data_IF_688604980682
#
_entry.id   IF_688604980682
#
_cell.length_a   1.000
_cell.length_b   1.000
_cell.length_c   1.000
_cell.angle_alpha   90.00
_cell.angle_beta   90.00
_cell.angle_gamma   90.00
#
_symmetry.space_group_name_H-M   'P 1'
#
loop_
_entity.id
_entity.type
_entity.pdbx_description
1 polymer ?
#
# COMPACT_ATOMS: atom_id res chain seq x y z
N UNK A 1 19.32 8.76 -4.90
CA UNK A 1 18.64 7.49 -5.29
C UNK A 1 19.62 6.11 -5.16
N UNK A 2 20.61 6.95 -6.98
CA UNK A 2 21.33 6.20 -7.50
C UNK A 2 22.37 5.51 -6.67
N UNK A 3 23.10 6.32 -5.69
CA UNK A 3 24.49 5.89 -4.64
C UNK A 3 23.17 5.12 -3.55
N UNK A 4 22.49 5.46 -3.27
CA UNK A 4 22.08 4.26 -2.15
C UNK A 4 21.76 3.00 -2.99
N UNK A 5 20.86 2.73 -4.48
CA UNK A 5 20.40 2.28 -4.95
C UNK A 5 21.92 1.24 -5.21
N UNK A 6 23.31 1.88 -5.36
CA UNK A 6 24.32 1.09 -5.68
C UNK A 6 25.29 0.54 -4.30
N UNK A 7 24.83 1.53 -3.03
CA UNK A 7 25.57 0.69 -2.17
C UNK A 7 24.51 -0.94 -1.89
N UNK A 8 23.09 -0.50 -1.84
CA UNK A 8 21.97 -1.57 -1.43
C UNK A 8 22.65 -3.29 -2.12
N UNK A 9 22.44 -3.19 -3.93
CA UNK A 9 22.58 -3.72 -4.37
C UNK A 9 24.51 -4.49 -4.42
N UNK A 10 25.72 -3.43 -4.08
CA UNK A 10 26.63 -4.49 -3.62
C UNK A 10 26.34 -5.14 -2.74
N UNK A 11 26.26 -4.73 -1.47
CA UNK A 11 25.71 -5.40 -0.09
C UNK A 11 25.10 -6.23 -0.54
N UNK A 12 23.78 -6.64 -1.16
CA UNK A 12 22.72 -7.74 -1.63
C UNK A 12 23.61 -8.96 -2.21
N UNK A 13 24.54 -8.25 -3.35
CA UNK A 13 25.40 -9.35 -3.92
C UNK A 13 26.16 -10.01 -3.47
N UNK A 14 26.81 -9.70 -2.05
CA UNK A 14 27.59 -10.47 -1.50
C UNK A 14 27.13 -11.36 -0.69
N UNK A 15 25.76 -11.30 -0.24
CA UNK A 15 24.81 -12.44 0.11
C UNK A 15 23.64 -13.09 -0.88
N UNK A 16 23.30 -12.81 -1.88
CA UNK A 16 22.61 -13.87 -2.70
C UNK A 16 22.46 -12.83 -4.13
N UNK A 17 22.88 -13.06 -5.59
CA UNK A 17 22.59 -12.39 -6.61
C UNK A 17 21.07 -12.42 -6.78
N UNK A 18 20.18 -13.12 -6.18
CA UNK A 18 18.92 -12.91 -6.65
C UNK A 18 18.01 -11.49 -5.80
N UNK A 19 18.86 -11.07 -4.43
CA UNK A 19 18.95 -9.86 -3.90
C UNK A 19 19.07 -9.21 -4.41
N UNK A 20 20.36 -8.95 -5.06
CA UNK A 20 20.58 -7.99 -6.17
C UNK A 20 19.81 -7.08 -7.05
N UNK A 21 19.50 -8.65 -7.93
CA UNK A 21 18.36 -8.71 -8.70
C UNK A 21 16.89 -8.02 -8.63
N UNK A 22 16.34 -8.28 -7.40
CA UNK A 22 14.91 -8.17 -6.75
C UNK A 22 15.51 -6.01 -6.30
N UNK A 23 16.03 -6.10 -6.41
CA UNK A 23 16.71 -4.63 -5.62
C UNK A 23 16.56 -3.33 -6.94
N UNK A 24 17.53 -3.96 -7.65
CA UNK A 24 17.06 -3.58 -9.16
C UNK A 24 15.65 -3.42 -10.04
N UNK A 25 15.27 -4.39 -9.47
CA UNK A 25 13.71 -4.76 -10.38
C UNK A 25 12.91 -3.92 -9.76
N UNK A 26 13.27 -3.58 -8.26
CA UNK A 26 11.97 -3.09 -7.20
C UNK A 26 12.38 -1.57 -7.74
N UNK A 27 13.73 -1.13 -8.13
CA UNK A 27 14.21 0.33 -8.61
C UNK A 27 13.42 0.71 -9.71
N UNK A 28 13.25 -0.11 -10.42
CA UNK A 28 12.99 0.10 -11.84
C UNK A 28 11.58 0.26 -12.05
N UNK A 29 10.63 -0.74 -11.15
CA UNK A 29 9.33 -0.48 -10.40
C UNK A 29 8.85 0.95 -9.99
N UNK A 30 9.92 1.23 -9.58
CA UNK A 30 9.70 2.78 -8.55
C UNK A 30 9.71 3.98 -9.29
N UNK A 31 10.71 3.81 -10.57
CA UNK A 31 11.39 4.83 -11.55
C UNK A 31 9.88 4.89 -12.64
N UNK A 32 9.12 3.65 -12.84
CA UNK A 32 8.07 3.45 -14.11
C UNK A 32 7.09 3.87 -13.07
N UNK A 33 6.75 4.06 -12.16
CA UNK A 33 5.31 4.47 -11.43
C UNK A 33 5.57 5.80 -11.24
N UNK A 34 7.23 6.36 -10.60
CA UNK A 34 7.52 7.57 -10.70
C UNK A 34 6.64 8.38 -11.90
N UNK A 35 7.56 7.86 -13.15
CA UNK A 35 7.77 8.51 -14.70
C UNK A 35 5.95 8.73 -14.94
N UNK A 36 5.12 7.39 -14.59
CA UNK A 36 3.55 7.36 -14.65
C UNK A 36 2.88 8.71 -13.99
N UNK A 37 3.36 9.47 -12.75
CA UNK A 37 2.63 9.67 -11.94
C UNK A 37 3.39 11.10 -12.47
N UNK A 38 4.27 11.63 -12.66
CA UNK A 38 4.73 13.11 -13.56
C UNK A 38 3.90 12.89 -14.58
N UNK A 39 4.24 12.08 -15.46
CA UNK A 39 3.14 12.02 -16.52
C UNK A 39 1.89 12.46 -16.50
N UNK A 40 1.11 11.50 -15.41
CA UNK A 40 0.12 12.45 -14.90
C UNK A 40 -0.29 13.43 -14.53
N UNK A 41 0.49 13.68 -13.62
CA UNK A 41 0.81 15.43 -13.13
C UNK A 41 0.93 16.11 -14.54
N UNK A 42 1.50 16.28 -15.51
CA UNK A 42 1.78 17.18 -16.48
C UNK A 42 0.75 16.78 -17.24
N UNK A 43 -0.49 16.01 -17.58
CA UNK A 43 -1.60 15.36 -18.32
C UNK A 43 -2.44 16.20 -17.26
N UNK A 44 -2.73 16.33 -16.26
CA UNK A 44 -3.68 16.90 -15.79
C UNK A 44 -3.51 18.67 -15.76
N UNK A 45 -2.24 18.93 -15.79
CA UNK A 45 -2.20 20.79 -16.31
C UNK A 45 -2.37 20.61 -17.64
N UNK A 46 -2.03 20.14 -18.48
CA UNK A 46 -2.62 20.13 -19.61
C UNK A 46 -4.08 19.92 -19.30
N UNK A 47 -4.67 19.04 -18.90
CA UNK A 47 -6.36 19.19 -18.35
C UNK A 47 -7.13 19.70 -17.94
N UNK A 48 -6.53 21.27 -17.59
CA UNK A 48 -6.72 21.97 -16.55
C UNK A 48 -7.67 22.94 -17.97
N UNK A 49 -7.19 22.89 -18.72
CA UNK A 49 -8.01 23.54 -20.42
C UNK A 49 -9.35 22.58 -20.34
N UNK A 50 -10.05 23.74 -20.65
CA UNK A 50 -11.64 23.98 -20.90
C UNK A 50 -11.55 22.04 -21.85
N UNK A 51 -12.02 21.21 -21.74
CA UNK A 51 -12.10 20.06 -22.87
C UNK A 51 -12.61 18.78 -22.42
N UNK A 52 -11.69 18.05 -21.49
CA UNK A 52 -11.35 16.58 -20.66
C UNK A 52 -12.69 15.84 -20.97
N UNK A 53 -12.62 14.81 -21.68
CA UNK A 53 -13.59 14.12 -21.94
C UNK A 53 -13.86 13.04 -20.64
N UNK A 54 -15.03 12.85 -19.96
CA UNK A 54 -15.37 12.20 -19.09
C UNK A 54 -14.93 11.03 -19.05
N UNK A 55 -14.90 10.09 -20.15
CA UNK A 55 -14.27 8.70 -20.74
C UNK A 55 -12.77 8.99 -20.29
N UNK A 56 -11.83 9.78 -19.85
CA UNK A 56 -10.49 9.87 -19.59
C UNK A 56 -10.66 9.59 -18.46
N UNK A 57 -11.12 10.35 -17.17
CA UNK A 57 -11.66 9.93 -16.04
C UNK A 57 -11.76 8.60 -15.59
N UNK A 58 -12.92 7.94 -16.29
CA UNK A 58 -13.34 6.80 -15.93
C UNK A 58 -12.66 5.56 -16.28
N UNK A 59 -11.95 5.80 -17.38
CA UNK A 59 -10.51 4.61 -17.65
C UNK A 59 -9.42 4.93 -16.60
N UNK A 60 -9.30 6.20 -16.24
CA UNK A 60 -8.21 6.33 -14.58
C UNK A 60 -8.76 5.74 -13.75
N UNK A 61 -9.87 5.88 -13.31
CA UNK A 61 -11.02 5.28 -12.03
C UNK A 61 -10.69 3.84 -11.79
N UNK A 62 -11.17 3.24 -13.72
CA UNK A 62 -11.02 1.85 -13.29
C UNK A 62 -9.59 1.03 -13.39
N UNK A 63 -8.69 1.74 -13.63
CA UNK A 63 -7.20 1.28 -14.06
C UNK A 63 -6.74 1.18 -12.63
N UNK A 64 -7.12 2.23 -11.58
CA UNK A 64 -6.85 2.19 -10.33
C UNK A 64 -7.50 0.94 -9.79
N UNK A 65 -8.92 0.88 -9.33
CA UNK A 65 -9.80 -0.34 -9.32
C UNK A 65 -9.16 -1.89 -9.58
N UNK A 66 -8.45 -1.97 -10.85
CA UNK A 66 -8.34 -2.81 -11.27
C UNK A 66 -6.70 -3.53 -10.69
N UNK A 67 -6.02 -2.65 -10.31
CA UNK A 67 -5.05 -2.51 -10.08
C UNK A 67 -4.92 -2.66 -8.55
N UNK A 68 -5.37 -2.33 -8.02
CA UNK A 68 -6.32 -3.01 -6.30
C UNK A 68 -6.83 -4.33 -6.51
N UNK A 69 -7.13 -4.59 -7.34
CA UNK A 69 -7.69 -6.28 -7.61
C UNK A 69 -6.93 -7.27 -7.68
N UNK A 70 -5.84 -6.45 -8.56
CA UNK A 70 -4.59 -7.84 -9.13
C UNK A 70 -3.97 -7.83 -7.84
N UNK A 71 -3.59 -7.00 -6.97
CA UNK A 71 -2.58 -6.87 -5.60
C UNK A 71 -3.02 -8.52 -4.60
N UNK A 72 -4.81 -8.54 -4.46
CA UNK A 72 -5.42 -9.18 -3.55
C UNK A 72 -5.59 -10.11 -4.19
N UNK A 73 -5.11 -10.69 -6.04
CA UNK A 73 -5.25 -11.79 -6.54
C UNK A 73 -3.63 -12.67 -6.38
N UNK A 74 -2.61 -11.79 -6.08
CA UNK A 74 -1.27 -12.22 -6.35
C UNK A 74 -1.30 -12.60 -4.86
N UNK A 75 -1.58 -11.71 -3.82
CA UNK A 75 -1.41 -11.74 -2.68
C UNK A 75 -1.99 -13.59 -2.10
N UNK A 76 -3.26 -13.85 -2.72
CA UNK A 76 -3.80 -15.12 -2.34
C UNK A 76 -2.96 -16.22 -3.02
N UNK A 77 -2.12 -16.27 -4.37
CA UNK A 77 -1.35 -16.97 -4.76
C UNK A 77 -0.56 -17.37 -3.78
N UNK A 78 0.34 -16.75 -2.51
CA UNK A 78 1.04 -16.76 -2.13
C UNK A 78 0.70 -17.59 -0.74
N UNK A 79 -0.45 -18.11 -0.52
CA UNK A 79 -1.03 -19.03 0.60
C UNK A 79 -1.57 -20.50 -0.33
N UNK A 80 -2.19 -20.21 -1.51
CA UNK A 80 -2.71 -21.60 -2.44
C UNK A 80 -3.03 -21.36 -4.03
N UNK A 81 -2.37 -22.25 -4.35
CA UNK A 81 -3.05 -22.30 -5.83
C UNK A 81 -4.16 -22.78 -6.61
N UNK A 82 -5.26 -23.16 -5.77
CA UNK A 82 -6.36 -23.02 -5.91
C UNK A 82 -7.18 -22.15 -6.20
N UNK A 83 -7.39 -21.55 -7.70
CA UNK A 83 -7.79 -20.57 -8.22
C UNK A 83 -9.57 -20.56 -7.97
N UNK A 84 -10.36 -21.88 -7.76
CA UNK A 84 -11.80 -21.55 -7.10
C UNK A 84 -11.57 -21.27 -5.81
N UNK A 85 -10.54 -21.27 -4.94
CA UNK A 85 -10.40 -20.97 -3.40
C UNK A 85 -10.41 -19.37 -3.30
N UNK A 86 -8.97 -19.20 -3.87
CA UNK A 86 -8.77 -17.67 -4.44
C UNK A 86 -10.22 -16.68 -5.20
N UNK A 87 -10.47 -17.23 -5.87
CA UNK A 87 -11.97 -16.69 -6.36
C UNK A 87 -13.21 -16.04 -5.28
N UNK A 88 -13.33 -17.46 -4.51
CA UNK A 88 -14.91 -17.07 -3.61
C UNK A 88 -13.91 -16.35 -2.36
N UNK A 89 -12.47 -16.37 -2.25
CA UNK A 89 -11.82 -15.58 -1.00
C UNK A 89 -12.03 -13.84 -1.50
N UNK A 90 -11.41 -13.72 -2.69
CA UNK A 90 -11.55 -12.24 -3.47
C UNK A 90 -13.05 -11.82 -3.53
N UNK A 91 -13.91 -12.88 -4.15
CA UNK A 91 -15.23 -12.36 -4.27
C UNK A 91 -15.96 -12.04 -3.15
N UNK A 92 -15.58 -12.61 -1.26
CA UNK A 92 -16.33 -12.34 -0.17
C UNK A 92 -15.25 -11.22 0.24
N UNK A 93 -14.38 -11.21 0.04
CA UNK A 93 -13.34 -9.89 0.65
C UNK A 93 -13.44 -8.71 -0.16
N UNK A 94 -14.30 -8.91 -1.22
CA UNK A 94 -14.51 -7.55 -2.22
C UNK A 94 -16.07 -6.96 -1.65
N UNK A 95 -16.51 -7.88 -1.76
CA UNK A 95 -18.08 -6.75 -0.64
C UNK A 95 -17.90 -6.68 0.64
N UNK A 96 -16.97 -7.58 1.38
CA UNK A 96 -17.09 -6.89 2.77
C UNK A 96 -16.00 -5.46 2.76
N UNK A 97 -15.32 -5.70 1.89
CA UNK A 97 -14.60 -4.41 1.98
C UNK A 97 -15.56 -2.95 1.36
N UNK A 98 -16.10 -3.54 0.28
CA UNK A 98 -17.11 -2.69 -0.21
C UNK A 98 -17.88 -1.88 0.78
N UNK A 99 -18.57 -3.07 1.18
CA UNK A 99 -19.52 -2.62 2.39
C UNK A 99 -18.65 -1.73 3.44
N UNK A 100 -17.96 -2.27 3.81
CA UNK A 100 -16.95 -1.12 5.10
C UNK A 100 -16.80 0.12 3.91
N UNK A 101 -16.41 0.43 2.92
CA UNK A 101 -16.02 1.82 2.58
C UNK A 101 -17.62 2.50 2.20
N UNK A 102 -18.15 1.88 1.51
CA UNK A 102 -19.43 2.45 1.54
C UNK A 102 -20.17 3.39 3.21
N UNK A 103 -20.14 2.61 3.90
CA UNK A 103 -20.50 2.73 5.76
C UNK A 103 -19.83 3.44 6.32
N UNK A 104 -18.23 3.59 6.07
CA UNK A 104 -17.38 3.54 7.03
C UNK A 104 -16.15 4.89 6.57
N UNK A 105 -16.56 5.12 5.24
CA UNK A 105 -15.58 6.24 4.73
C UNK A 105 -15.33 7.63 5.09
N UNK A 106 -16.92 7.84 5.98
CA UNK A 106 -16.72 9.12 6.42
C UNK A 106 -15.80 9.36 7.74
N UNK A 107 -16.18 8.19 8.47
CA UNK A 107 -15.89 7.68 9.76
C UNK A 107 -14.27 7.83 9.58
N UNK A 108 -13.76 7.46 8.98
CA UNK A 108 -12.41 6.71 8.69
C UNK A 108 -11.72 8.33 8.32
N UNK A 109 -12.01 9.43 7.58
CA UNK A 109 -11.96 10.61 7.19
C UNK A 109 -11.38 11.57 8.30
N UNK A 110 -12.46 11.42 9.48
CA UNK A 110 -12.48 12.02 10.86
C UNK A 110 -11.43 11.94 11.72
N UNK A 111 -10.53 11.08 10.96
CA UNK A 111 -9.23 10.89 12.33
C UNK A 111 -8.20 11.97 11.48
N UNK A 112 -7.90 12.23 12.10
CA UNK A 112 -6.17 12.71 11.52
C UNK A 112 -4.89 12.81 11.22
N UNK A 113 -4.94 11.50 12.48
CA UNK A 113 -3.72 10.52 12.55
C UNK A 113 -3.72 9.24 12.04
N UNK A 114 -4.62 8.80 11.56
CA UNK A 114 -5.15 7.26 10.82
C UNK A 114 -4.11 7.43 9.42
N UNK A 115 -4.19 8.29 8.90
CA UNK A 115 -3.44 8.61 7.26
C UNK A 115 -2.00 8.12 8.11
N UNK A 116 -1.46 8.45 8.52
CA UNK A 116 0.13 9.10 9.14
C UNK A 116 0.53 7.59 9.63
N UNK A 117 -0.54 6.92 10.64
CA UNK A 117 -0.73 5.67 10.70
C UNK A 117 -0.83 4.50 9.94
N UNK A 118 -1.34 4.95 8.90
CA UNK A 118 -1.35 3.70 7.64
C UNK A 118 0.14 3.88 7.16
N UNK A 119 0.83 5.19 6.88
CA UNK A 119 2.26 5.53 5.91
C UNK A 119 2.99 4.15 7.00
N UNK A 120 2.90 4.75 8.12
CA UNK A 120 3.83 4.14 8.92
C UNK A 120 4.03 3.17 9.09
N UNK A 121 2.95 1.71 9.49
CA UNK A 121 2.45 0.60 9.53
C UNK A 121 3.16 -0.11 7.84
N UNK A 122 3.28 0.72 6.80
CA UNK A 122 3.68 0.26 5.56
C UNK A 122 4.88 0.13 5.50
N UNK A 123 5.60 1.16 6.30
CA UNK A 123 6.73 1.55 6.44
C UNK A 123 7.68 0.33 7.14
N UNK A 124 6.97 0.47 8.39
CA UNK A 124 7.51 -0.94 9.19
C UNK A 124 7.59 -1.93 8.59
N UNK A 125 6.49 -2.52 7.96
CA UNK A 125 6.36 -3.85 6.94
C UNK A 125 6.90 -4.19 6.17
N UNK A 126 7.17 -3.23 5.39
CA UNK A 126 8.03 -2.91 4.34
C UNK A 126 10.13 -3.47 4.65
N UNK A 127 9.92 -2.61 5.96
CA UNK A 127 11.57 -2.83 6.70
C UNK A 127 11.37 -4.60 7.22
N UNK A 128 10.35 -5.04 7.90
CA UNK A 128 10.42 -6.46 8.37
C UNK A 128 10.96 -7.31 7.49
N UNK A 129 10.26 -7.51 5.81
CA UNK A 129 10.32 -7.75 4.69
C UNK A 129 11.79 -7.45 4.14
N UNK A 130 12.15 -6.58 4.17
CA UNK A 130 14.07 -5.80 3.92
C UNK A 130 14.74 -7.30 4.86
N UNK A 131 14.38 -6.94 6.23
CA UNK A 131 14.92 -8.00 6.92
C UNK A 131 15.09 -9.33 7.16
N UNK A 132 13.71 -9.30 6.80
CA UNK A 132 13.75 -11.42 6.24
C UNK A 132 14.40 -11.37 5.02
N UNK A 133 14.55 -10.77 4.32
CA UNK A 133 15.87 -10.93 3.12
C UNK A 133 16.72 -11.15 3.10
N UNK A 134 17.41 -10.31 4.33
CA UNK A 134 18.87 -10.42 5.03
C UNK A 134 19.02 -11.86 5.24
N UNK A 135 17.87 -12.46 5.97
CA UNK A 135 18.28 -13.72 6.81
C UNK A 135 17.69 -13.84 7.98
N UNK A 136 17.25 -12.94 8.18
CA UNK A 136 16.59 -12.53 9.82
C UNK A 136 15.32 -13.65 9.77
N UNK A 137 15.62 -15.21 10.39
CA UNK A 137 14.15 -15.83 10.46
C UNK A 137 13.29 -15.18 10.89
N UNK A 138 12.39 -14.21 10.37
CA UNK A 138 11.28 -13.68 10.74
C UNK A 138 9.92 -14.10 10.96
N UNK A 139 9.45 -14.84 11.74
CA UNK A 139 8.01 -15.77 11.67
C UNK A 139 7.18 -14.74 11.21
N UNK A 140 6.40 -15.95 10.04
CA UNK A 140 5.49 -14.97 9.37
C UNK A 140 3.93 -14.31 9.69
N UNK A 141 3.92 -14.70 11.42
CA UNK A 141 2.94 -14.26 11.82
C UNK A 141 3.14 -12.98 12.60
N UNK A 142 4.58 -12.49 12.59
CA UNK A 142 5.46 -11.17 13.34
C UNK A 142 5.11 -9.92 12.04
N UNK A 143 5.12 -10.61 11.06
CA UNK A 143 4.68 -8.95 10.26
C UNK A 143 3.26 -8.53 10.04
N UNK A 144 2.21 -9.61 9.89
CA UNK A 144 1.06 -9.23 10.17
C UNK A 144 0.60 -8.46 11.80
N UNK A 145 1.47 -9.23 12.72
CA UNK A 145 1.20 -8.74 14.46
C UNK A 145 1.40 -7.67 14.60
N UNK A 146 2.99 -6.71 13.83
CA UNK A 146 3.39 -5.62 13.63
C UNK A 146 2.47 -4.74 13.40
N UNK A 147 2.03 -4.63 11.99
CA UNK A 147 1.46 -4.23 11.40
C UNK A 147 0.16 -3.19 12.03
N UNK A 148 -0.73 -4.81 12.35
CA UNK A 148 -1.86 -4.92 13.41
C UNK A 148 -1.63 -3.67 14.67
N UNK A 149 -0.35 -3.85 15.15
CA UNK A 149 -0.13 -3.31 16.47
C UNK A 149 0.18 -1.91 16.29
N UNK A 150 0.73 -1.29 15.44
CA UNK A 150 1.22 -0.02 14.57
C UNK A 150 -0.18 0.22 14.03
N UNK A 151 -0.87 -0.30 13.27
CA UNK A 151 -2.14 0.76 12.43
C UNK A 151 -3.16 1.07 14.02
N UNK A 152 -3.27 -0.18 15.07
CA UNK A 152 -3.81 -0.22 16.02
C UNK A 152 -3.81 0.57 17.52
N UNK A 153 -2.57 1.07 17.10
CA UNK A 153 -1.85 2.11 18.53
C UNK A 153 -2.05 3.56 17.80
N UNK A 154 -1.69 3.70 16.79
CA UNK A 154 -2.30 5.63 15.80
C UNK A 154 -3.61 5.12 15.93
N UNK A 155 -4.37 3.80 15.62
CA UNK A 155 -6.09 4.30 15.98
C UNK A 155 -6.81 4.88 17.29
N UNK A 156 -5.91 3.91 18.17
CA UNK A 156 -6.27 4.39 19.76
C UNK A 156 -5.97 6.07 20.06
N UNK A 157 -4.72 6.01 19.81
CA UNK A 157 -4.32 7.73 19.74
C UNK A 157 -5.20 8.79 18.73
N UNK A 158 -5.81 8.45 17.79
CA UNK A 158 -6.82 9.33 17.39
C UNK A 158 -7.86 8.88 18.02
N UNK A 159 -8.59 8.32 18.44
CA UNK A 159 -9.53 8.58 18.70
C UNK A 159 -9.69 8.75 20.43
N UNK A 160 -8.54 9.19 20.77
CA UNK A 160 -8.22 9.45 22.15
C UNK A 160 -8.58 11.02 22.35
N UNK A 161 -7.83 11.32 21.26
CA UNK A 161 -7.72 12.99 20.98
C UNK A 161 -9.03 13.40 20.19
N UNK A 162 -9.92 12.46 19.52
CA UNK A 162 -11.24 13.04 19.20
C UNK A 162 -11.99 13.06 20.24
N UNK A 163 -12.14 12.52 21.68
CA UNK A 163 -12.45 12.30 22.73
C UNK A 163 -11.84 13.11 23.32
N UNK A 164 -11.18 13.78 23.79
CA UNK A 164 -10.21 14.95 24.37
C UNK A 164 -10.46 16.13 23.39
N UNK A 165 -10.81 16.56 21.97
CA UNK A 165 -11.70 17.72 21.34
C UNK A 165 -12.88 17.84 22.05
N UNK A 166 -14.27 16.43 22.42
CA UNK A 166 -15.02 16.72 22.08
C UNK A 166 -15.66 17.44 24.36
N UNK A 167 -14.11 16.55 24.59
CA UNK A 167 -14.73 17.16 26.26
C UNK A 167 -13.77 18.84 26.33
N UNK A 168 -13.43 19.25 25.79
CA UNK A 168 -12.83 21.14 25.74
C UNK A 168 -13.92 21.70 25.03
N UNK A 169 -15.03 21.05 24.81
CA UNK A 169 -15.99 22.17 23.95
C UNK A 169 -17.75 21.86 24.93
N UNK A 170 -17.61 21.82 26.23
CA UNK A 170 -18.78 21.71 26.98
C UNK A 170 -18.50 22.70 28.26
#
# INVERSE_FOLDING_TARGET
>A
ASILLAAIVWFALQINTMMGFSAVLGSTAFFIIHGFRQNAEAQEARLRQPGVSDLSKIAYLEVLDATFSIDGVIGAFAFTLSVPLILIGNGIGAVVVRELTVRGVDRIRSYCFLKNGAMYSILVLGTIMLANSFGFHVPAWLSPVVTFAVVGYFLYRSVQEQRRGAAGAV
#
